data_IF_753901930310
#
_entry.id   IF_753901930310
#
_cell.length_a   1.000
_cell.length_b   1.000
_cell.length_c   1.000
_cell.angle_alpha   90.00
_cell.angle_beta   90.00
_cell.angle_gamma   90.00
#
_symmetry.space_group_name_H-M   'P 1'
#
loop_
_entity.id
_entity.type
_entity.pdbx_description
1 polymer ?
#
# COMPACT_ATOMS: atom_id res chain seq x y z
N UNK A 1 46.37 -8.17 -21.74
CA UNK A 1 45.56 -8.27 -22.74
C UNK A 1 44.01 -8.99 -22.11
N UNK A 2 44.34 -9.40 -20.31
CA UNK A 2 43.30 -9.70 -19.61
C UNK A 2 42.25 -8.76 -18.78
N UNK A 3 43.10 -7.83 -18.30
CA UNK A 3 42.75 -6.57 -18.00
C UNK A 3 41.31 -5.73 -18.98
N UNK A 4 41.18 -5.75 -19.72
CA UNK A 4 40.53 -4.66 -20.14
C UNK A 4 39.48 -5.25 -20.63
N UNK A 5 39.07 -6.75 -20.58
CA UNK A 5 37.95 -7.36 -20.60
C UNK A 5 36.94 -7.42 -19.05
N UNK A 6 38.05 -7.90 -18.10
CA UNK A 6 37.96 -7.30 -16.38
C UNK A 6 36.97 -5.90 -16.26
N UNK A 7 37.50 -5.26 -16.95
CA UNK A 7 37.38 -3.17 -16.74
C UNK A 7 35.90 -2.92 -17.62
N UNK A 8 35.72 -3.76 -18.63
CA UNK A 8 34.80 -3.22 -19.71
C UNK A 8 33.54 -4.43 -18.99
N UNK A 9 33.47 -5.23 -18.69
CA UNK A 9 32.68 -6.09 -17.88
C UNK A 9 31.71 -5.57 -16.59
N UNK A 10 32.79 -4.62 -15.69
CA UNK A 10 32.57 -4.04 -14.59
C UNK A 10 32.08 -2.75 -14.99
N UNK A 11 32.23 -2.11 -16.10
CA UNK A 11 31.62 -1.15 -16.21
C UNK A 11 30.28 -1.41 -17.66
N UNK A 12 30.11 -2.46 -17.89
CA UNK A 12 28.74 -3.19 -18.15
C UNK A 12 27.75 -3.45 -17.26
N UNK A 13 28.06 -4.00 -16.19
CA UNK A 13 27.53 -4.75 -15.14
C UNK A 13 27.33 -2.93 -14.45
N UNK A 14 27.73 -1.83 -14.45
CA UNK A 14 27.34 -0.80 -13.61
C UNK A 14 26.60 -0.19 -14.47
N UNK A 15 26.81 -0.21 -15.81
CA UNK A 15 25.57 0.13 -16.63
C UNK A 15 24.19 -0.19 -16.25
N UNK A 16 24.31 -1.51 -16.49
CA UNK A 16 22.86 -2.42 -16.33
C UNK A 16 21.99 -1.70 -15.00
N UNK A 17 22.86 -2.02 -14.24
CA UNK A 17 22.51 -1.87 -12.90
C UNK A 17 21.94 -0.33 -12.51
N UNK A 18 22.69 0.49 -12.97
CA UNK A 18 22.33 1.99 -13.01
C UNK A 18 20.65 2.00 -13.86
N UNK A 19 20.61 1.40 -14.80
CA UNK A 19 19.51 1.45 -15.65
C UNK A 19 18.60 1.28 -15.03
N UNK A 20 18.48 -0.13 -14.52
CA UNK A 20 17.46 -0.71 -13.46
C UNK A 20 17.26 0.28 -12.68
N UNK A 21 17.96 0.88 -11.78
CA UNK A 21 17.14 1.84 -10.54
C UNK A 21 17.10 3.03 -10.89
N UNK A 22 16.95 3.49 -11.95
CA UNK A 22 16.34 4.81 -12.46
C UNK A 22 15.07 4.12 -13.17
N UNK A 23 14.86 3.25 -13.40
CA UNK A 23 13.29 3.20 -14.02
C UNK A 23 12.37 2.66 -13.03
N UNK A 24 13.07 2.18 -11.87
CA UNK A 24 12.47 2.13 -10.54
C UNK A 24 12.19 3.31 -10.02
N UNK A 25 12.70 4.36 -9.55
CA UNK A 25 12.69 5.72 -9.38
C UNK A 25 11.88 6.32 -9.92
N UNK A 26 11.55 6.32 -11.03
CA UNK A 26 10.58 6.99 -12.31
C UNK A 26 9.19 6.20 -12.06
N UNK A 27 9.00 5.18 -11.95
CA UNK A 27 7.77 4.38 -11.81
C UNK A 27 7.38 4.57 -10.38
N UNK A 28 8.15 4.54 -9.11
CA UNK A 28 7.50 4.95 -7.82
C UNK A 28 7.04 6.66 -7.34
N UNK A 29 7.63 7.33 -8.36
CA UNK A 29 7.91 8.70 -8.57
C UNK A 29 6.02 8.97 -9.63
N UNK A 30 6.12 8.20 -10.07
CA UNK A 30 4.77 8.57 -10.90
C UNK A 30 3.40 8.16 -10.42
N UNK A 31 3.74 7.34 -9.44
CA UNK A 31 2.67 6.46 -8.45
C UNK A 31 2.31 7.29 -7.52
N UNK A 32 2.96 8.08 -6.98
CA UNK A 32 2.72 8.66 -5.47
C UNK A 32 2.33 9.78 -5.96
N UNK A 33 2.77 10.28 -7.12
CA UNK A 33 2.34 11.20 -7.97
C UNK A 33 0.96 11.36 -8.33
N UNK A 34 0.50 10.52 -8.99
CA UNK A 34 -0.94 9.95 -9.59
C UNK A 34 -1.62 9.85 -8.38
N UNK A 35 -1.28 9.30 -7.10
CA UNK A 35 -2.38 9.44 -5.94
C UNK A 35 -2.41 10.31 -5.45
N UNK A 36 -1.37 11.78 -4.94
CA UNK A 36 -1.36 12.47 -4.33
C UNK A 36 -2.29 13.54 -5.28
N UNK A 37 -2.40 13.67 -6.50
CA UNK A 37 -2.66 14.43 -7.63
C UNK A 37 -4.48 13.95 -7.47
N UNK A 38 -4.73 13.01 -7.54
CA UNK A 38 -5.77 11.98 -7.48
C UNK A 38 -6.62 12.54 -6.02
N UNK A 39 -5.62 12.32 -5.06
CA UNK A 39 -6.88 12.12 -3.74
C UNK A 39 -6.77 13.82 -3.53
N UNK A 40 -5.06 14.26 -3.66
CA UNK A 40 -5.21 16.23 -3.31
C UNK A 40 -6.77 16.65 -3.69
N UNK A 41 -6.62 16.37 -4.72
CA UNK A 41 -7.97 17.30 -5.51
C UNK A 41 -9.39 16.70 -4.74
N UNK A 42 -9.81 15.26 -4.63
CA UNK A 42 -10.91 14.99 -3.42
C UNK A 42 -10.99 15.81 -2.62
N UNK A 43 -9.98 15.69 -1.33
CA UNK A 43 -9.57 15.71 -0.07
C UNK A 43 -9.86 17.42 -0.56
N UNK A 44 -9.00 17.91 -1.32
CA UNK A 44 -9.13 19.67 -1.08
C UNK A 44 -10.93 20.00 -1.29
N UNK A 45 -11.59 19.26 -2.32
CA UNK A 45 -13.21 19.30 -2.09
C UNK A 45 -13.97 18.94 -1.22
N UNK A 46 -13.59 18.20 -0.27
CA UNK A 46 -14.08 17.49 0.84
C UNK A 46 -14.52 17.95 1.65
N UNK A 47 -12.59 18.75 1.82
CA UNK A 47 -12.31 18.83 3.33
C UNK A 47 -11.63 20.30 3.63
N UNK A 48 -11.37 21.01 2.16
CA UNK A 48 -10.52 22.29 1.92
C UNK A 48 -9.34 22.12 2.56
N UNK A 49 -8.50 20.76 2.77
CA UNK A 49 -6.69 20.53 2.33
C UNK A 49 -6.30 20.47 1.42
N UNK A 50 -5.37 21.46 0.81
CA UNK A 50 -4.76 21.63 -0.35
C UNK A 50 -3.60 20.57 -0.16
N UNK A 51 -2.36 20.39 0.82
CA UNK A 51 -1.36 19.88 0.58
C UNK A 51 -1.22 18.81 0.90
N UNK A 52 -2.59 17.66 0.61
CA UNK A 52 -2.51 16.17 1.01
C UNK A 52 -0.77 15.91 0.40
N UNK A 53 -0.31 14.65 1.34
CA UNK A 53 0.53 14.15 1.05
C UNK A 53 0.90 12.21 1.19
N UNK A 54 0.33 11.56 0.23
CA UNK A 54 -0.08 10.15 0.50
C UNK A 54 1.54 9.42 0.84
N UNK A 55 2.82 9.75 0.72
CA UNK A 55 3.90 9.57 1.26
C UNK A 55 3.93 9.46 2.84
N UNK A 56 3.63 11.13 3.02
CA UNK A 56 3.44 11.07 5.03
C UNK A 56 2.32 10.48 5.45
N UNK A 57 1.49 10.35 4.98
CA UNK A 57 0.17 9.45 5.35
C UNK A 57 0.46 8.16 5.74
N UNK A 58 1.41 7.80 5.08
CA UNK A 58 1.87 6.15 4.89
C UNK A 58 2.80 6.14 5.94
N UNK A 59 3.72 6.73 5.44
CA UNK A 59 4.83 6.60 6.54
C UNK A 59 4.03 6.92 8.21
N UNK A 60 3.28 7.85 8.54
CA UNK A 60 2.41 8.35 9.81
C UNK A 60 1.71 6.75 10.41
N UNK A 61 1.19 6.02 9.00
CA UNK A 61 0.10 5.03 9.38
C UNK A 61 1.39 3.66 10.24
N UNK A 62 2.79 3.24 9.01
CA UNK A 62 3.47 2.26 9.46
C UNK A 62 4.24 2.48 10.83
N UNK A 63 4.54 3.88 11.28
CA UNK A 63 5.05 4.16 12.47
C UNK A 63 4.10 4.07 13.72
N UNK A 64 2.84 4.47 13.28
CA UNK A 64 1.99 3.92 14.38
C UNK A 64 2.02 2.72 14.80
N UNK A 65 2.00 1.83 13.56
CA UNK A 65 2.11 0.37 13.98
C UNK A 65 3.21 -0.52 14.32
N UNK A 66 4.54 -0.15 14.18
CA UNK A 66 5.16 0.12 14.85
C UNK A 66 5.55 -0.10 16.53
N UNK A 67 5.60 1.49 16.74
CA UNK A 67 5.29 1.90 18.15
C UNK A 67 4.43 1.27 19.14
N UNK A 68 3.16 0.90 18.17
CA UNK A 68 1.78 0.20 19.44
C UNK A 68 2.30 -1.03 19.25
N UNK A 69 3.38 -1.96 18.52
CA UNK A 69 3.60 -3.26 18.39
C UNK A 69 2.50 -4.21 17.58
N UNK A 70 1.48 -3.56 16.75
CA UNK A 70 0.77 -4.39 15.65
C UNK A 70 1.58 -5.16 14.83
N UNK A 71 2.77 -4.22 14.40
CA UNK A 71 3.98 -5.21 13.34
C UNK A 71 5.20 -5.01 14.69
N UNK A 72 5.99 -5.60 14.07
CA UNK A 72 7.32 -5.77 14.99
C UNK A 72 8.26 -5.12 13.64
N UNK A 73 8.04 -5.52 12.65
CA UNK A 73 8.89 -4.97 11.63
C UNK A 73 8.30 -4.72 10.17
N UNK A 74 9.45 -4.47 8.82
CA UNK A 74 8.47 -3.94 7.86
C UNK A 74 9.08 -5.05 7.13
N UNK A 75 8.35 -6.48 7.10
CA UNK A 75 8.72 -7.24 6.82
C UNK A 75 7.05 -8.59 5.89
N UNK A 76 7.31 -9.01 5.04
CA UNK A 76 5.81 -9.45 4.62
C UNK A 76 5.20 -10.63 5.97
N UNK A 77 5.86 -11.35 6.60
CA UNK A 77 5.44 -12.19 7.73
C UNK A 77 4.81 -11.42 8.78
N UNK A 78 5.22 -9.99 9.28
CA UNK A 78 4.72 -9.42 10.23
C UNK A 78 3.38 -8.47 10.03
N UNK A 79 2.92 -7.85 8.14
CA UNK A 79 2.09 -7.53 7.61
C UNK A 79 0.68 -8.63 7.68
N UNK A 80 1.02 -10.08 7.36
CA UNK A 80 0.52 -11.02 7.33
C UNK A 80 -0.33 -11.46 8.66
N UNK A 81 0.59 -11.45 9.70
CA UNK A 81 0.11 -12.06 11.17
C UNK A 81 -0.67 -11.00 11.96
N UNK A 82 -0.15 -9.83 11.44
CA UNK A 82 -0.96 -8.36 12.04
C UNK A 82 -2.69 -8.30 11.47
N UNK A 83 -2.51 -8.73 10.19
CA UNK A 83 -4.10 -8.95 8.99
C UNK A 83 -4.99 -10.26 9.90
N UNK A 84 -4.09 -11.24 10.07
CA UNK A 84 -4.88 -12.57 10.65
C UNK A 84 -5.84 -11.85 12.18
N UNK A 85 -4.56 -11.23 12.76
CA UNK A 85 -5.67 -11.08 14.09
C UNK A 85 -6.09 -10.23 13.73
N UNK A 86 -6.18 -8.98 12.94
CA UNK A 86 -7.37 -7.91 12.66
C UNK A 86 -8.62 -8.54 12.15
N UNK A 87 -8.55 -9.70 11.70
CA UNK A 87 -9.63 -10.92 10.82
C UNK A 87 -10.75 -11.19 12.12
N UNK A 88 -10.29 -11.76 13.16
CA UNK A 88 -10.50 -12.34 14.45
C UNK A 88 -11.51 -11.12 14.94
N UNK A 89 -12.47 -11.66 14.85
CA UNK A 89 -13.99 -11.05 15.53
C UNK A 89 -13.68 -10.85 16.80
N UNK A 90 -12.56 -10.84 17.64
CA UNK A 90 -12.34 -10.28 19.27
C UNK A 90 -11.82 -9.51 19.36
N UNK A 91 -12.07 -8.31 19.90
CA UNK A 91 -11.88 -6.88 19.79
C UNK A 91 -10.42 -7.41 20.95
N UNK A 92 -9.69 -6.17 20.61
CA UNK A 92 -8.11 -6.14 21.50
C UNK A 92 -8.14 -5.03 22.35
N UNK A 93 -8.13 -4.17 23.09
CA UNK A 93 -7.41 -2.85 23.68
C UNK A 93 -6.51 -2.39 22.87
N UNK A 94 -5.04 -3.13 22.97
CA UNK A 94 -4.30 -2.11 21.69
C UNK A 94 -4.89 -1.67 20.43
N UNK A 95 -5.39 -2.62 19.67
CA UNK A 95 -5.69 -2.10 18.16
C UNK A 95 -6.95 -1.50 18.35
N UNK A 96 -7.75 -1.47 19.15
CA UNK A 96 -8.61 -0.48 19.55
C UNK A 96 -7.77 1.29 19.67
N UNK A 97 -6.95 1.40 20.32
CA UNK A 97 -5.56 2.46 20.51
C UNK A 97 -5.15 3.07 19.34
N UNK A 98 -4.82 2.22 18.92
CA UNK A 98 -4.25 2.31 17.03
C UNK A 98 -5.38 3.08 16.34
N UNK A 99 -6.44 2.19 15.97
CA UNK A 99 -7.43 2.02 15.38
C UNK A 99 -8.13 3.96 15.77
N UNK A 100 -8.48 4.22 17.10
CA UNK A 100 -8.42 5.47 17.40
C UNK A 100 -7.44 6.72 16.62
N UNK A 101 -6.34 6.37 17.16
CA UNK A 101 -4.36 6.98 16.25
C UNK A 101 -5.10 7.56 14.98
N UNK A 102 -5.18 5.90 14.44
CA UNK A 102 -5.43 6.29 12.96
C UNK A 102 -6.61 7.03 12.50
N UNK A 103 -8.00 7.56 13.17
CA UNK A 103 -8.69 8.04 13.10
C UNK A 103 -8.36 9.69 12.77
N UNK A 104 -7.30 9.73 13.79
CA UNK A 104 -6.77 11.59 14.06
C UNK A 104 -5.91 12.08 12.82
N UNK A 105 -5.15 10.69 12.66
CA UNK A 105 -4.21 10.69 11.45
C UNK A 105 -4.82 11.18 9.92
N UNK A 106 -6.48 10.50 9.75
CA UNK A 106 -7.36 10.51 8.42
C UNK A 106 -7.99 12.12 8.82
N UNK A 107 -8.36 12.13 9.66
CA UNK A 107 -9.09 13.46 10.33
C UNK A 107 -7.90 14.92 10.34
N UNK A 108 -6.58 14.69 10.39
CA UNK A 108 -6.14 15.47 10.13
C UNK A 108 -5.40 15.73 9.04
N UNK A 109 -5.24 14.64 7.74
CA UNK A 109 -4.77 14.69 6.13
C UNK A 109 -6.05 15.07 6.03
N UNK A 110 -7.18 14.99 6.31
CA UNK A 110 -8.48 15.05 5.12
C UNK A 110 -8.88 13.50 4.64
N UNK A 111 -7.96 12.45 4.83
CA UNK A 111 -8.08 10.96 4.04
C UNK A 111 -9.19 10.59 4.07
N UNK A 112 -10.17 9.91 3.27
CA UNK A 112 -11.32 9.74 3.21
C UNK A 112 -10.87 8.20 2.91
N UNK A 113 -11.28 7.16 3.83
CA UNK A 113 -11.69 5.92 3.53
C UNK A 113 -12.12 4.97 2.04
N UNK A 114 -13.01 6.05 1.72
CA UNK A 114 -13.31 5.22 0.42
C UNK A 114 -12.61 6.05 -1.05
N UNK A 115 -11.55 6.83 -0.58
CA UNK A 115 -10.27 7.44 -1.31
C UNK A 115 -9.49 6.16 -1.87
N UNK A 116 -9.64 4.93 -0.90
CA UNK A 116 -8.45 3.78 -1.56
C UNK A 116 -8.81 3.37 -2.82
N UNK A 117 -10.19 2.69 -3.25
CA UNK A 117 -10.28 2.92 -5.10
C UNK A 117 -9.55 3.45 -5.87
N UNK A 118 -9.62 4.74 -5.52
CA UNK A 118 -8.30 5.27 -6.38
C UNK A 118 -7.22 5.06 -6.33
N UNK A 119 -6.42 4.54 -4.94
CA UNK A 119 -4.95 4.25 -4.31
C UNK A 119 -5.16 3.21 -5.21
N UNK A 120 -6.14 1.80 -5.43
CA UNK A 120 -5.85 0.57 -5.53
C UNK A 120 -6.08 -0.21 -6.77
N UNK A 121 -6.62 0.77 -7.68
CA UNK A 121 -7.32 -0.04 -9.35
C UNK A 121 -6.73 1.51 -9.92
N UNK A 122 -7.18 2.99 -9.66
CA UNK A 122 -6.62 4.02 -10.82
C UNK A 122 -5.16 4.42 -10.86
N UNK A 123 -4.57 4.58 -10.36
CA UNK A 123 -3.36 4.46 -10.46
C UNK A 123 -2.30 3.56 -10.74
N UNK A 124 -2.51 2.39 -10.08
CA UNK A 124 -1.60 1.21 -10.19
C UNK A 124 -1.86 0.61 -12.13
N UNK A 125 -3.28 0.90 -12.40
CA UNK A 125 -3.77 0.72 -14.27
C UNK A 125 -3.07 1.53 -14.59
N UNK A 126 -3.13 3.15 -14.27
CA UNK A 126 -2.80 3.78 -15.39
C UNK A 126 -0.77 3.55 -15.48
N UNK A 127 -0.52 3.77 -14.39
CA UNK A 127 1.23 3.45 -14.74
C UNK A 127 1.48 2.02 -15.40
N UNK A 128 0.91 0.96 -15.15
CA UNK A 128 1.37 -0.35 -15.63
C UNK A 128 0.54 -0.78 -17.34
N UNK A 129 0.10 0.57 -18.17
CA UNK A 129 -0.58 0.27 -19.57
C UNK A 129 0.07 -0.14 -20.54
N UNK A 130 1.83 -0.04 -20.00
CA UNK A 130 2.71 -0.74 -20.93
C UNK A 130 3.31 -2.21 -20.71
N UNK A 131 2.94 -2.45 -19.55
CA UNK A 131 3.56 -3.92 -19.03
C UNK A 131 4.75 -4.43 -19.33
N UNK A 132 5.76 -3.59 -19.83
CA UNK A 132 6.97 -3.83 -20.64
C UNK A 132 8.03 -4.22 -19.30
N UNK A 133 8.24 -3.75 -18.14
CA UNK A 133 8.99 -3.76 -17.28
C UNK A 133 8.50 -4.84 -16.00
N UNK A 134 9.46 -5.23 -15.37
CA UNK A 134 8.70 -6.24 -13.96
C UNK A 134 8.12 -5.65 -12.85
N UNK A 135 8.54 -4.46 -12.61
CA UNK A 135 8.56 -3.65 -11.60
C UNK A 135 6.60 -3.36 -12.41
N UNK A 136 6.42 -2.40 -13.33
CA UNK A 136 5.05 -2.51 -13.85
C UNK A 136 4.10 -3.90 -13.53
N UNK A 137 4.68 -4.68 -13.88
CA UNK A 137 4.19 -6.19 -13.57
C UNK A 137 3.05 -6.41 -12.71
N UNK A 138 4.69 -5.99 -11.61
CA UNK A 138 3.72 -6.66 -9.87
C UNK A 138 3.18 -5.45 -9.32
N UNK A 139 3.17 -4.01 -9.90
CA UNK A 139 2.40 -3.14 -9.05
C UNK A 139 0.64 -3.49 -10.19
N UNK A 140 0.93 -3.98 -11.27
CA UNK A 140 -0.39 -3.91 -12.38
C UNK A 140 -1.34 -5.67 -11.47
N UNK A 141 -0.54 -6.94 -10.98
CA UNK A 141 -0.39 -7.65 -10.18
C UNK A 141 -1.29 -7.75 -8.77
N UNK A 142 -1.04 -6.48 -8.36
CA UNK A 142 -1.43 -5.68 -7.04
C UNK A 142 -2.89 -5.61 -7.14
N UNK A 143 -2.80 -4.47 -8.41
CA UNK A 143 -3.99 -4.26 -8.59
C UNK A 143 -5.42 -5.27 -8.94
N UNK A 144 -5.15 -6.29 -9.49
CA UNK A 144 -5.75 -7.04 -10.17
C UNK A 144 -6.12 -7.83 -8.58
N UNK A 145 -5.34 -7.86 -7.71
CA UNK A 145 -5.58 -8.83 -6.43
C UNK A 145 -6.54 -8.12 -5.64
N UNK A 146 -6.02 -6.68 -5.98
CA UNK A 146 -7.20 -5.52 -4.79
C UNK A 146 -8.60 -5.74 -5.71
N UNK A 147 -8.42 -5.41 -6.71
CA UNK A 147 -10.12 -5.72 -7.26
C UNK A 147 -10.96 -7.45 -6.82
N UNK A 148 -10.28 -7.96 -7.15
CA UNK A 148 -10.77 -9.41 -6.35
C UNK A 148 -10.90 -9.37 -5.23
N UNK A 149 -10.28 -8.62 -3.98
CA UNK A 149 -10.59 -8.15 -2.51
C UNK A 149 -11.91 -7.08 -2.68
N UNK A 150 -12.09 -6.26 -3.18
CA UNK A 150 -13.35 -5.49 -3.72
C UNK A 150 -14.65 -5.94 -3.77
N UNK A 151 -14.47 -7.20 -4.61
CA UNK A 151 -15.70 -8.23 -4.73
C UNK A 151 -15.59 -9.04 -3.94
N UNK A 152 -15.00 -9.83 -3.08
CA UNK A 152 -14.71 -10.86 -2.22
C UNK A 152 -14.60 -10.41 -0.74
N UNK A 153 -14.29 -9.16 -0.80
CA UNK A 153 -14.13 -8.77 1.04
C UNK A 153 -12.74 -8.66 1.40
N UNK A 154 -12.44 -7.22 1.42
CA UNK A 154 -11.13 -6.77 2.03
C UNK A 154 -10.49 -7.37 3.54
N UNK A 155 -11.50 -8.09 4.19
CA UNK A 155 -10.92 -8.64 5.33
C UNK A 155 -11.02 -10.63 4.97
N UNK A 156 -11.14 -10.90 3.62
CA UNK A 156 -10.74 -12.51 3.25
C UNK A 156 -9.08 -12.42 3.81
N UNK A 157 -8.51 -13.51 4.08
CA UNK A 157 -7.63 -13.58 4.99
C UNK A 157 -6.35 -14.60 3.73
N UNK A 158 -7.29 -15.33 2.91
CA UNK A 158 -6.53 -15.59 1.85
C UNK A 158 -6.13 -15.17 0.48
N UNK A 159 -6.98 -14.37 0.73
CA UNK A 159 -6.42 -13.06 -0.41
C UNK A 159 -5.88 -12.13 -0.30
N UNK A 160 -5.68 -11.53 1.10
CA UNK A 160 -4.89 -10.77 2.13
C UNK A 160 -3.14 -11.53 1.48
N UNK A 161 -3.24 -12.62 2.11
CA UNK A 161 -2.28 -13.37 2.33
C UNK A 161 -1.63 -14.07 0.72
N UNK A 162 -2.10 -13.96 -0.29
CA UNK A 162 -2.12 -13.62 -1.87
C UNK A 162 -1.33 -12.35 -2.07
N UNK A 163 -2.19 -11.38 -1.74
CA UNK A 163 -1.78 -9.95 -2.34
C UNK A 163 -0.47 -9.36 -1.53
N UNK A 164 -0.02 -9.84 -0.33
CA UNK A 164 0.86 -9.78 0.16
C UNK A 164 2.24 -10.73 -0.78
N UNK A 165 2.44 -11.81 -0.83
CA UNK A 165 3.01 -12.95 -1.54
C UNK A 165 3.33 -12.97 -3.23
N UNK A 166 2.59 -12.01 -3.94
CA UNK A 166 2.63 -11.74 -4.84
C UNK A 166 3.77 -10.71 -5.04
N UNK A 167 4.42 -9.99 -3.84
CA UNK A 167 5.34 -9.31 -3.74
C UNK A 167 6.58 -10.23 -3.04
N UNK A 168 7.78 -10.06 -4.01
CA UNK A 168 9.58 -10.66 -3.03
C UNK A 168 9.67 -9.49 -2.20
N UNK A 169 10.66 -10.58 -0.94
CA UNK A 169 11.10 -9.28 0.41
C UNK A 169 11.48 -8.76 0.04
N UNK A 170 12.58 -8.39 -1.19
CA UNK A 170 13.47 -7.23 -1.71
C UNK A 170 12.49 -6.08 -2.12
N UNK A 171 11.29 -6.27 -2.59
CA UNK A 171 10.41 -5.26 -3.36
C UNK A 171 9.83 -4.91 -2.40
N UNK A 172 9.29 -5.77 -1.82
CA UNK A 172 7.89 -5.52 -0.08
C UNK A 172 8.80 -4.47 0.57
N UNK A 173 10.20 -4.38 0.80
CA UNK A 173 10.63 -3.66 1.68
C UNK A 173 10.82 -1.92 1.07
N UNK A 174 10.49 -1.79 -0.04
CA UNK A 174 10.13 -0.57 -0.50
C UNK A 174 8.79 -0.50 -0.16
N UNK A 175 8.52 1.31 -0.04
CA UNK A 175 7.43 1.90 0.34
C UNK A 175 6.42 1.79 -0.40
N UNK A 176 6.80 1.98 -1.97
CA UNK A 176 5.94 1.70 -3.18
C UNK A 176 5.05 1.03 -2.89
N UNK A 177 5.87 -0.65 -3.01
CA UNK A 177 5.24 -1.73 -2.59
C UNK A 177 4.56 -2.12 -1.39
N UNK A 178 5.44 -1.96 -0.65
CA UNK A 178 4.43 -2.03 1.09
C UNK A 178 3.31 -0.92 1.10
N UNK A 179 2.98 0.05 0.55
CA UNK A 179 2.20 0.82 0.85
C UNK A 179 0.52 0.34 0.45
N UNK A 180 0.37 -0.29 -0.03
CA UNK A 180 -1.48 -0.67 -0.16
C UNK A 180 -1.46 -1.76 0.69
N UNK A 181 -0.14 -2.56 1.14
CA UNK A 181 -0.75 -3.29 2.77
C UNK A 181 -1.06 -2.86 3.79
N UNK A 182 0.00 -1.40 3.89
CA UNK A 182 -0.65 -0.17 5.13
C UNK A 182 -1.73 0.25 5.47
N UNK A 183 -2.11 0.37 4.12
CA UNK A 183 -3.50 0.83 3.64
C UNK A 183 -4.74 -0.66 4.13
N UNK A 184 -4.14 -1.63 3.85
CA UNK A 184 -5.01 -2.61 4.25
C UNK A 184 -5.30 -3.10 5.46
N UNK A 185 -4.16 -2.94 6.46
CA UNK A 185 -4.03 -2.74 8.16
C UNK A 185 -5.18 -2.22 7.91
N UNK A 186 -4.97 -0.63 7.60
CA UNK A 186 -5.50 0.39 8.25
C UNK A 186 -7.28 0.49 7.74
N UNK A 187 -7.58 -0.39 6.84
CA UNK A 187 -9.19 -0.69 6.61
C UNK A 187 -9.62 -1.79 7.33
N UNK A 188 -8.88 -3.08 7.49
CA UNK A 188 -9.55 -3.92 8.42
C UNK A 188 -9.22 -3.35 9.84
N UNK A 189 -8.54 -2.15 10.53
CA UNK A 189 -8.84 -2.11 11.79
C UNK A 189 -10.16 -1.65 11.48
N UNK A 190 -10.49 -0.39 10.44
CA UNK A 190 -11.52 0.11 10.35
C UNK A 190 -12.81 -0.85 10.60
N UNK A 191 -12.83 -2.13 9.77
CA UNK A 191 -13.56 -3.01 9.39
C UNK A 191 -13.78 -3.64 10.82
N UNK A 192 -12.92 -3.93 11.88
CA UNK A 192 -13.07 -4.37 13.67
C UNK A 192 -13.88 -3.19 14.17
N UNK A 193 -13.52 -2.02 14.32
CA UNK A 193 -14.16 -1.34 15.26
C UNK A 193 -14.46 -0.56 14.24
N UNK A 194 -14.88 -0.01 13.58
CA UNK A 194 -15.85 1.40 13.01
C UNK A 194 -17.50 0.69 12.60
N UNK A 195 -18.17 0.91 13.24
CA UNK A 195 -19.83 0.27 13.14
C UNK A 195 -20.65 0.88 12.06
N UNK A 196 -20.01 1.54 11.60
CA UNK A 196 -20.88 2.29 10.65
C UNK A 196 -20.10 1.60 9.05
N UNK A 197 -19.30 1.54 9.39
CA UNK A 197 -18.46 0.40 7.80
C UNK A 197 -18.72 -1.06 8.18
N UNK A 198 -18.84 -1.95 9.24
CA UNK A 198 -19.58 -2.87 8.66
C UNK A 198 -20.98 -2.49 8.55
N UNK A 199 -21.85 -1.82 8.87
CA UNK A 199 -23.39 -1.58 8.08
C UNK A 199 -23.21 -1.43 7.17
N UNK A 200 -22.31 -0.28 6.32
CA UNK A 200 -22.29 0.11 4.90
C UNK A 200 -22.14 -1.40 3.93
N UNK A 201 -21.16 -2.34 4.17
CA UNK A 201 -20.70 -3.48 3.11
C UNK A 201 -21.80 -3.86 3.21
N UNK A 202 -23.22 -4.49 4.48
CA UNK A 202 -24.04 -5.82 4.51
C UNK A 202 -25.00 -5.20 3.55
N UNK A 203 -25.11 -3.82 2.89
CA UNK A 203 -26.38 -3.47 1.78
C UNK A 203 -25.52 -3.22 0.96
N UNK A 204 -24.26 -3.24 0.39
CA UNK A 204 -23.57 -3.97 -1.00
C UNK A 204 -23.44 -5.26 -1.27
N UNK A 205 -24.13 -6.44 -0.57
CA UNK A 205 -23.77 -7.75 -0.77
C UNK A 205 -25.22 -7.99 -0.65
N UNK A 206 -26.57 -7.08 0.01
CA UNK A 206 -27.88 -7.38 -0.63
C UNK A 206 -28.21 -7.14 -1.88
#
# INVERSE_FOLDING_TARGET
MKNFNEVFLILFYFLIISSVNAQRLDVEKELFKCINDTLGIQIENANGIKDFNYVDLIKKLEQLYLQHGLIQKNDRENYIDALKSLTNEKPIDIELEIYKKQEEIFDKTGFLKFSTYTIFESCPYYISVNKSNDIEKIIYNQGVLLNRMFENGLNNIELLKEFIEATDEKQFSELVFRSPTILLVAINLDFKYNEKTKKFIKVKID
#
